data_IF_534805283715
#
_entry.id   IF_534805283715
#
_cell.length_a   1.000
_cell.length_b   1.000
_cell.length_c   1.000
_cell.angle_alpha   90.00
_cell.angle_beta   90.00
_cell.angle_gamma   90.00
#
_symmetry.space_group_name_H-M   'P 1'
#
loop_
_entity.id
_entity.type
_entity.pdbx_description
1 polymer ?
2 non-polymer ?
3 non-polymer ?
4 water ?
#
# COMPACT_ATOMS: atom_id res chain seq x y z
N UNK A 1 -7.41 -17.84 -1.23
CA UNK A 1 -7.20 -16.48 -1.83
C UNK A 1 -7.50 -15.37 -0.82
N UNK A 2 -6.66 -14.35 -0.81
CA UNK A 2 -6.83 -13.23 0.11
C UNK A 2 -6.78 -11.91 -0.64
N UNK A 3 -7.79 -11.08 -0.42
CA UNK A 3 -7.84 -9.79 -1.10
C UNK A 3 -6.99 -8.74 -0.39
N UNK A 4 -6.03 -8.18 -1.12
CA UNK A 4 -5.16 -7.12 -0.61
C UNK A 4 -5.44 -5.88 -1.45
N UNK A 5 -5.87 -4.80 -0.81
CA UNK A 5 -6.18 -3.59 -1.55
C UNK A 5 -5.17 -2.48 -1.26
N UNK A 6 -4.75 -1.78 -2.31
CA UNK A 6 -3.80 -0.68 -2.16
C UNK A 6 -4.52 0.66 -2.28
N UNK A 7 -4.42 1.46 -1.23
CA UNK A 7 -5.09 2.74 -1.18
C UNK A 7 -4.07 3.86 -0.98
N UNK A 8 -4.46 5.08 -1.37
CA UNK A 8 -3.59 6.23 -1.22
C UNK A 8 -3.80 7.25 -2.33
N UNK A 9 -3.29 8.46 -2.11
CA UNK A 9 -3.42 9.53 -3.09
C UNK A 9 -2.75 9.14 -4.40
N UNK A 10 -3.11 9.87 -5.46
CA UNK A 10 -2.58 9.66 -6.79
C UNK A 10 -1.08 9.95 -6.84
N UNK A 11 -0.35 9.12 -7.58
CA UNK A 11 1.09 9.30 -7.76
C UNK A 11 2.02 8.97 -6.59
N UNK A 12 1.53 8.29 -5.56
CA UNK A 12 2.40 7.95 -4.43
C UNK A 12 3.23 6.70 -4.69
N UNK A 13 2.81 5.89 -5.66
CA UNK A 13 3.56 4.69 -5.98
C UNK A 13 2.85 3.35 -5.85
N UNK A 14 1.52 3.36 -5.76
CA UNK A 14 0.77 2.11 -5.64
C UNK A 14 1.06 1.14 -6.78
N UNK A 15 0.84 1.60 -8.01
CA UNK A 15 1.06 0.77 -9.18
C UNK A 15 2.52 0.29 -9.25
N UNK A 16 3.46 1.18 -8.96
CA UNK A 16 4.88 0.82 -9.01
C UNK A 16 5.25 -0.22 -7.96
N UNK A 17 4.76 -0.07 -6.74
CA UNK A 17 5.07 -1.05 -5.70
C UNK A 17 4.54 -2.42 -6.12
N UNK A 18 3.30 -2.45 -6.59
CA UNK A 18 2.68 -3.70 -7.03
C UNK A 18 3.49 -4.33 -8.17
N UNK A 19 3.92 -3.51 -9.13
CA UNK A 19 4.71 -4.00 -10.25
C UNK A 19 6.04 -4.55 -9.75
N UNK A 20 6.66 -3.84 -8.83
CA UNK A 20 7.93 -4.26 -8.26
C UNK A 20 7.80 -5.64 -7.62
N UNK A 21 6.72 -5.86 -6.88
CA UNK A 21 6.52 -7.15 -6.24
C UNK A 21 6.17 -8.26 -7.23
N UNK A 22 5.35 -7.94 -8.22
CA UNK A 22 4.92 -8.91 -9.22
C UNK A 22 5.99 -9.38 -10.21
N UNK A 23 6.75 -8.43 -10.76
CA UNK A 23 7.77 -8.78 -11.75
C UNK A 23 9.17 -8.30 -11.40
N UNK A 24 9.32 -7.74 -10.21
CA UNK A 24 10.62 -7.25 -9.76
C UNK A 24 11.24 -6.33 -10.81
N UNK A 25 10.42 -5.47 -11.38
CA UNK A 25 10.87 -4.51 -12.39
C UNK A 25 10.34 -3.12 -12.05
N UNK A 26 10.88 -2.10 -12.71
CA UNK A 26 10.46 -0.73 -12.48
C UNK A 26 10.58 0.07 -13.78
N UNK A 27 9.50 0.74 -14.16
CA UNK A 27 9.48 1.55 -15.37
C UNK A 27 9.97 2.96 -15.06
N UNK A 28 11.26 3.19 -15.25
CA UNK A 28 11.86 4.49 -14.98
C UNK A 28 11.28 5.59 -15.86
N UNK A 29 10.62 5.21 -16.95
CA UNK A 29 10.03 6.17 -17.87
C UNK A 29 8.52 6.25 -17.70
N UNK A 30 7.98 5.47 -16.77
CA UNK A 30 6.54 5.43 -16.53
C UNK A 30 5.95 6.75 -16.04
N UNK A 31 5.10 7.34 -16.87
CA UNK A 31 4.45 8.59 -16.52
C UNK A 31 3.04 8.33 -15.98
N UNK A 32 2.90 8.49 -14.67
CA UNK A 32 1.65 8.31 -13.92
C UNK A 32 0.37 8.12 -14.75
N UNK A 33 -0.48 7.20 -14.33
CA UNK A 33 -1.72 6.94 -15.03
C UNK A 33 -2.91 6.83 -14.09
N UNK A 34 -4.10 6.81 -14.69
CA UNK A 34 -5.32 6.69 -13.93
C UNK A 34 -5.95 5.38 -14.38
N UNK A 35 -6.30 4.54 -13.43
CA UNK A 35 -6.89 3.26 -13.76
C UNK A 35 -6.85 2.30 -12.59
N UNK A 36 -7.52 1.18 -12.75
CA UNK A 36 -7.56 0.16 -11.72
C UNK A 36 -6.98 -1.10 -12.35
N UNK A 37 -6.67 -2.09 -11.53
CA UNK A 37 -6.12 -3.32 -12.06
C UNK A 37 -6.17 -4.45 -11.04
N UNK A 38 -6.16 -5.68 -11.54
CA UNK A 38 -6.13 -6.84 -10.67
C UNK A 38 -5.02 -7.82 -11.06
N UNK A 39 -4.27 -8.22 -10.05
CA UNK A 39 -3.18 -9.16 -10.24
C UNK A 39 -3.10 -10.04 -9.01
N UNK A 40 -2.87 -11.33 -9.22
CA UNK A 40 -2.76 -12.26 -8.11
C UNK A 40 -1.45 -13.04 -8.18
N UNK A 41 -0.92 -13.40 -7.02
CA UNK A 41 0.33 -14.14 -6.97
C UNK A 41 0.33 -15.08 -5.78
N UNK A 42 1.00 -16.22 -5.94
CA UNK A 42 1.08 -17.18 -4.86
C UNK A 42 2.44 -17.09 -4.18
N UNK A 43 2.43 -16.89 -2.87
CA UNK A 43 3.66 -16.83 -2.10
C UNK A 43 3.78 -18.11 -1.29
N UNK A 44 4.96 -18.70 -1.27
CA UNK A 44 5.15 -19.93 -0.52
C UNK A 44 5.85 -19.62 0.79
N UNK A 45 5.11 -19.79 1.88
CA UNK A 45 5.64 -19.53 3.22
C UNK A 45 6.06 -20.84 3.88
N UNK A 46 7.02 -20.77 4.80
CA UNK A 46 7.49 -21.96 5.51
C UNK A 46 6.38 -22.45 6.44
N UNK A 47 5.20 -22.65 5.86
CA UNK A 47 4.03 -23.11 6.59
C UNK A 47 3.00 -23.56 5.56
N UNK A 48 3.19 -23.10 4.33
CA UNK A 48 2.28 -23.43 3.24
C UNK A 48 2.11 -22.28 2.28
N UNK A 49 1.52 -22.52 1.10
CA UNK A 49 1.31 -21.47 0.09
C UNK A 49 0.15 -20.54 0.42
N UNK A 50 0.27 -19.28 0.02
CA UNK A 50 -0.79 -18.30 0.25
C UNK A 50 -1.04 -17.52 -1.03
N UNK A 51 -2.28 -17.59 -1.52
CA UNK A 51 -2.66 -16.90 -2.75
C UNK A 51 -3.10 -15.46 -2.44
N UNK A 52 -2.48 -14.49 -3.09
CA UNK A 52 -2.81 -13.09 -2.87
C UNK A 52 -3.47 -12.48 -4.10
N UNK A 53 -4.54 -11.72 -3.88
CA UNK A 53 -5.25 -11.05 -4.96
C UNK A 53 -5.06 -9.56 -4.70
N UNK A 54 -4.22 -8.93 -5.51
CA UNK A 54 -3.91 -7.52 -5.35
C UNK A 54 -4.82 -6.60 -6.16
N UNK A 55 -5.44 -5.64 -5.47
CA UNK A 55 -6.32 -4.67 -6.10
C UNK A 55 -5.62 -3.32 -6.16
N UNK A 56 -5.33 -2.84 -7.37
CA UNK A 56 -4.69 -1.55 -7.58
C UNK A 56 -5.83 -0.56 -7.82
N UNK A 57 -5.97 0.43 -6.95
CA UNK A 57 -7.07 1.39 -7.07
C UNK A 57 -6.73 2.76 -7.64
N UNK A 58 -7.78 3.55 -7.87
CA UNK A 58 -7.65 4.91 -8.38
C UNK A 58 -8.08 5.80 -7.22
N UNK A 59 -7.12 6.52 -6.63
CA UNK A 59 -7.41 7.35 -5.47
C UNK A 59 -7.86 8.79 -5.63
N UNK A 60 -7.99 9.29 -6.85
CA UNK A 60 -8.44 10.67 -7.02
C UNK A 60 -9.83 10.86 -6.44
N UNK A 61 -10.07 12.05 -5.89
CA UNK A 61 -11.35 12.40 -5.28
C UNK A 61 -12.57 12.07 -6.14
N UNK A 62 -12.46 12.24 -7.45
CA UNK A 62 -13.60 11.96 -8.32
C UNK A 62 -14.06 10.50 -8.30
N UNK A 63 -13.22 9.61 -7.78
CA UNK A 63 -13.57 8.19 -7.72
C UNK A 63 -13.94 7.75 -6.32
N UNK A 64 -14.22 8.70 -5.43
CA UNK A 64 -14.55 8.38 -4.05
C UNK A 64 -15.73 7.42 -3.87
N UNK A 65 -16.73 7.47 -4.75
CA UNK A 65 -17.87 6.57 -4.59
C UNK A 65 -17.51 5.11 -4.84
N UNK A 66 -16.30 4.87 -5.33
CA UNK A 66 -15.89 3.49 -5.59
C UNK A 66 -15.14 2.88 -4.41
N UNK A 67 -14.81 3.71 -3.43
CA UNK A 67 -14.04 3.24 -2.29
C UNK A 67 -14.66 2.05 -1.57
N UNK A 68 -15.97 2.10 -1.28
CA UNK A 68 -16.55 0.94 -0.59
C UNK A 68 -16.27 -0.38 -1.32
N UNK A 69 -16.39 -0.37 -2.65
CA UNK A 69 -16.15 -1.61 -3.40
C UNK A 69 -14.67 -1.99 -3.40
N UNK A 70 -13.78 -1.00 -3.27
CA UNK A 70 -12.35 -1.31 -3.23
C UNK A 70 -12.03 -2.12 -1.99
N UNK A 71 -12.53 -1.64 -0.85
CA UNK A 71 -12.27 -2.23 0.46
C UNK A 71 -13.09 -3.45 0.86
N UNK A 72 -14.30 -3.56 0.33
CA UNK A 72 -15.17 -4.67 0.69
C UNK A 72 -14.48 -6.04 0.69
N UNK A 73 -14.71 -6.80 1.77
CA UNK A 73 -14.16 -8.14 1.95
C UNK A 73 -12.64 -8.29 1.89
N UNK A 74 -11.91 -7.19 2.02
CA UNK A 74 -10.46 -7.28 1.96
C UNK A 74 -9.89 -7.95 3.21
N UNK A 75 -8.86 -8.77 3.00
CA UNK A 75 -8.20 -9.46 4.11
C UNK A 75 -7.07 -8.58 4.64
N UNK A 76 -6.60 -7.66 3.80
CA UNK A 76 -5.53 -6.74 4.18
C UNK A 76 -5.64 -5.46 3.36
N UNK A 77 -5.13 -4.37 3.92
CA UNK A 77 -5.18 -3.09 3.24
C UNK A 77 -3.88 -2.34 3.44
N UNK A 78 -3.29 -1.90 2.33
CA UNK A 78 -2.05 -1.16 2.35
C UNK A 78 -2.34 0.29 2.00
N UNK A 79 -2.05 1.19 2.93
CA UNK A 79 -2.25 2.61 2.71
C UNK A 79 -0.87 3.17 2.40
N UNK A 80 -0.71 3.65 1.17
CA UNK A 80 0.57 4.18 0.70
C UNK A 80 0.62 5.70 0.56
N UNK A 81 1.74 6.28 0.95
CA UNK A 81 1.96 7.71 0.80
C UNK A 81 3.37 7.91 0.25
N UNK A 82 3.71 9.15 -0.10
CA UNK A 82 5.00 9.51 -0.68
C UNK A 82 5.80 10.28 0.37
N UNK A 83 6.96 9.76 0.78
CA UNK A 83 7.73 10.44 1.81
C UNK A 83 8.18 11.84 1.43
N UNK A 84 8.07 12.18 0.15
CA UNK A 84 8.46 13.52 -0.30
C UNK A 84 7.23 14.42 -0.45
N UNK A 85 6.04 13.89 -0.17
CA UNK A 85 4.80 14.67 -0.30
C UNK A 85 3.99 14.67 0.99
N UNK A 86 4.03 15.79 1.70
CA UNK A 86 3.32 15.95 2.96
C UNK A 86 1.80 15.75 2.85
N UNK A 87 1.20 16.27 1.78
CA UNK A 87 -0.24 16.14 1.59
C UNK A 87 -0.69 14.68 1.43
N UNK A 88 0.13 13.86 0.79
CA UNK A 88 -0.23 12.45 0.62
C UNK A 88 -0.20 11.76 1.98
N UNK A 89 0.62 12.27 2.89
CA UNK A 89 0.72 11.67 4.22
C UNK A 89 -0.44 12.10 5.10
N UNK A 90 -0.82 13.37 4.98
CA UNK A 90 -1.93 13.89 5.76
C UNK A 90 -3.24 13.17 5.42
N UNK A 91 -3.31 12.59 4.22
CA UNK A 91 -4.52 11.87 3.80
C UNK A 91 -4.59 10.42 4.24
N UNK A 92 -3.51 9.90 4.81
CA UNK A 92 -3.49 8.51 5.23
C UNK A 92 -4.57 8.21 6.26
N UNK A 93 -4.82 9.17 7.14
CA UNK A 93 -5.84 9.00 8.18
C UNK A 93 -7.19 8.77 7.51
N UNK A 94 -7.46 9.53 6.44
CA UNK A 94 -8.72 9.40 5.71
C UNK A 94 -8.88 7.97 5.17
N UNK A 95 -7.80 7.43 4.60
CA UNK A 95 -7.86 6.08 4.06
C UNK A 95 -7.97 5.03 5.15
N UNK A 96 -7.28 5.25 6.26
CA UNK A 96 -7.34 4.29 7.35
C UNK A 96 -8.76 4.25 7.93
N UNK A 97 -9.41 5.40 8.01
CA UNK A 97 -10.78 5.45 8.53
C UNK A 97 -11.74 4.73 7.57
N UNK A 98 -11.57 4.91 6.26
CA UNK A 98 -12.43 4.23 5.30
C UNK A 98 -12.29 2.72 5.51
N UNK A 99 -11.08 2.27 5.81
CA UNK A 99 -10.85 0.85 6.03
C UNK A 99 -11.57 0.37 7.29
N UNK A 100 -11.43 1.11 8.39
CA UNK A 100 -12.07 0.74 9.65
C UNK A 100 -13.60 0.74 9.53
N UNK A 101 -14.16 1.72 8.84
CA UNK A 101 -15.60 1.80 8.67
C UNK A 101 -16.15 0.55 7.99
N UNK A 102 -15.51 0.16 6.90
CA UNK A 102 -15.92 -0.99 6.11
C UNK A 102 -15.55 -2.38 6.63
N UNK A 103 -14.44 -2.51 7.35
CA UNK A 103 -14.00 -3.83 7.82
C UNK A 103 -13.80 -4.01 9.32
N UNK A 104 -13.82 -2.92 10.08
CA UNK A 104 -13.62 -3.04 11.51
C UNK A 104 -12.31 -3.76 11.84
N UNK A 105 -12.39 -4.75 12.72
CA UNK A 105 -11.22 -5.52 13.14
C UNK A 105 -10.85 -6.69 12.22
N UNK A 106 -11.70 -7.00 11.24
CA UNK A 106 -11.43 -8.12 10.35
C UNK A 106 -10.53 -7.82 9.15
N UNK A 107 -9.45 -7.08 9.38
CA UNK A 107 -8.52 -6.76 8.30
C UNK A 107 -7.14 -6.34 8.81
N UNK A 108 -6.10 -6.81 8.13
CA UNK A 108 -4.73 -6.45 8.49
C UNK A 108 -4.43 -5.14 7.76
N UNK A 109 -3.93 -4.14 8.48
CA UNK A 109 -3.62 -2.86 7.84
C UNK A 109 -2.13 -2.54 7.87
N UNK A 110 -1.62 -2.01 6.76
CA UNK A 110 -0.21 -1.63 6.67
C UNK A 110 -0.08 -0.22 6.12
N UNK A 111 0.78 0.58 6.75
CA UNK A 111 1.03 1.94 6.31
C UNK A 111 2.43 1.92 5.67
N UNK A 112 2.52 2.43 4.44
CA UNK A 112 3.77 2.42 3.70
C UNK A 112 4.23 3.79 3.20
N UNK A 113 5.46 4.16 3.57
CA UNK A 113 6.03 5.41 3.11
C UNK A 113 6.91 5.03 1.91
N UNK A 114 6.51 5.42 0.71
CA UNK A 114 7.26 5.07 -0.50
C UNK A 114 8.20 6.17 -1.01
N UNK A 115 9.11 5.78 -1.90
CA UNK A 115 10.09 6.67 -2.53
C UNK A 115 11.26 7.02 -1.60
N UNK A 116 11.77 6.00 -0.94
CA UNK A 116 12.86 6.18 0.00
C UNK A 116 14.20 6.49 -0.70
N UNK A 117 14.24 6.37 -2.02
CA UNK A 117 15.46 6.66 -2.78
C UNK A 117 15.63 8.16 -3.01
N UNK A 118 14.68 8.96 -2.52
CA UNK A 118 14.73 10.41 -2.66
C UNK A 118 14.83 11.03 -1.27
N UNK A 119 15.70 10.47 -0.43
CA UNK A 119 15.86 10.96 0.92
C UNK A 119 16.16 12.44 1.01
N UNK A 120 16.87 12.96 0.02
CA UNK A 120 17.22 14.37 -0.01
C UNK A 120 15.98 15.23 -0.16
N UNK A 121 14.89 14.63 -0.64
CA UNK A 121 13.64 15.38 -0.82
C UNK A 121 12.57 15.00 0.21
N UNK A 122 12.97 14.27 1.25
CA UNK A 122 12.03 13.83 2.29
C UNK A 122 11.32 14.98 3.01
N UNK A 123 10.00 14.86 3.16
CA UNK A 123 9.22 15.88 3.85
C UNK A 123 8.50 15.26 5.04
N UNK A 124 8.53 13.93 5.12
CA UNK A 124 7.91 13.19 6.21
C UNK A 124 8.94 12.24 6.82
N UNK A 125 9.23 12.44 8.10
CA UNK A 125 10.22 11.62 8.80
C UNK A 125 9.70 10.22 9.09
N UNK A 126 10.63 9.29 9.25
CA UNK A 126 10.28 7.91 9.55
C UNK A 126 9.48 7.91 10.85
N UNK A 127 9.91 8.76 11.77
CA UNK A 127 9.29 8.92 13.08
C UNK A 127 7.79 9.20 12.94
N UNK A 128 7.44 10.22 12.18
CA UNK A 128 6.04 10.58 11.95
C UNK A 128 5.22 9.41 11.43
N UNK A 129 5.75 8.73 10.43
CA UNK A 129 5.04 7.60 9.86
C UNK A 129 4.80 6.52 10.90
N UNK A 130 5.82 6.24 11.70
CA UNK A 130 5.74 5.21 12.73
C UNK A 130 4.70 5.57 13.80
N UNK A 131 4.64 6.84 14.18
CA UNK A 131 3.68 7.26 15.18
C UNK A 131 2.24 7.09 14.68
N UNK A 132 2.00 7.46 13.43
CA UNK A 132 0.68 7.31 12.84
C UNK A 132 0.26 5.85 12.86
N UNK A 133 1.19 4.97 12.49
CA UNK A 133 0.90 3.54 12.46
C UNK A 133 0.60 3.00 13.85
N UNK A 134 1.31 3.52 14.84
CA UNK A 134 1.13 3.08 16.22
C UNK A 134 -0.22 3.57 16.75
N UNK A 135 -0.66 4.73 16.28
CA UNK A 135 -1.93 5.29 16.71
C UNK A 135 -3.10 4.35 16.39
N UNK A 136 -2.99 3.65 15.27
CA UNK A 136 -4.03 2.73 14.82
C UNK A 136 -3.58 1.27 14.84
N UNK A 137 -2.45 0.99 15.48
CA UNK A 137 -1.92 -0.37 15.57
C UNK A 137 -1.75 -1.06 14.22
N UNK A 138 -1.24 -0.34 13.23
CA UNK A 138 -1.02 -0.93 11.91
C UNK A 138 0.47 -1.27 11.76
N UNK A 139 0.82 -1.95 10.67
CA UNK A 139 2.21 -2.26 10.38
C UNK A 139 2.77 -0.96 9.78
N UNK A 140 4.09 -0.81 9.79
CA UNK A 140 4.71 0.37 9.19
C UNK A 140 5.98 0.01 8.43
N UNK A 141 6.06 0.49 7.19
CA UNK A 141 7.19 0.22 6.32
C UNK A 141 7.48 1.40 5.40
N UNK A 142 8.76 1.59 5.08
CA UNK A 142 9.15 2.63 4.13
C UNK A 142 9.81 1.85 3.00
N UNK A 143 9.39 2.13 1.77
CA UNK A 143 9.90 1.40 0.61
C UNK A 143 10.40 2.29 -0.52
N UNK A 144 10.93 1.62 -1.54
CA UNK A 144 11.38 2.29 -2.75
C UNK A 144 11.11 1.32 -3.87
N UNK A 145 10.12 1.64 -4.71
CA UNK A 145 9.80 0.78 -5.83
C UNK A 145 10.87 0.96 -6.92
N UNK A 146 11.42 2.16 -7.02
CA UNK A 146 12.44 2.46 -8.03
C UNK A 146 13.69 1.62 -7.80
N UNK A 147 14.24 1.70 -6.60
CA UNK A 147 15.45 0.95 -6.27
C UNK A 147 15.13 -0.49 -5.91
N UNK A 148 13.87 -0.76 -5.60
CA UNK A 148 13.48 -2.11 -5.23
C UNK A 148 14.02 -2.43 -3.85
N UNK A 149 13.80 -1.53 -2.90
CA UNK A 149 14.27 -1.73 -1.52
C UNK A 149 13.14 -1.95 -0.51
N UNK A 150 13.33 -2.95 0.34
CA UNK A 150 12.41 -3.29 1.42
C UNK A 150 10.94 -3.47 1.04
N UNK A 151 10.68 -4.12 -0.09
CA UNK A 151 9.30 -4.35 -0.51
C UNK A 151 8.85 -5.79 -0.30
N UNK A 152 9.76 -6.74 -0.47
CA UNK A 152 9.42 -8.14 -0.29
C UNK A 152 8.97 -8.47 1.13
N UNK A 153 9.61 -7.85 2.12
CA UNK A 153 9.23 -8.12 3.51
C UNK A 153 7.80 -7.67 3.81
N UNK A 154 7.33 -6.65 3.09
CA UNK A 154 5.98 -6.13 3.27
C UNK A 154 4.94 -7.19 2.93
N UNK A 155 5.06 -7.78 1.75
CA UNK A 155 4.13 -8.80 1.31
C UNK A 155 4.27 -10.10 2.11
N UNK A 156 5.48 -10.40 2.56
CA UNK A 156 5.73 -11.61 3.32
C UNK A 156 5.06 -11.53 4.70
N UNK A 157 5.16 -10.38 5.34
CA UNK A 157 4.55 -10.18 6.65
C UNK A 157 3.03 -10.25 6.57
N UNK A 158 2.47 -9.68 5.50
CA UNK A 158 1.02 -9.67 5.31
C UNK A 158 0.50 -11.06 5.00
N UNK A 159 1.20 -11.78 4.14
CA UNK A 159 0.78 -13.12 3.77
C UNK A 159 0.92 -14.10 4.93
N UNK A 160 1.80 -13.80 5.88
CA UNK A 160 2.01 -14.69 7.01
C UNK A 160 0.93 -14.55 8.07
N UNK A 161 0.69 -13.32 8.53
CA UNK A 161 -0.32 -13.10 9.56
C UNK A 161 -1.66 -12.69 8.98
N UNK A 162 -2.32 -13.63 8.32
CA UNK A 162 -3.61 -13.37 7.71
C UNK A 162 -4.27 -14.66 7.22
X LIG B 1 -1.77 3.82 -10.22
X LIG C 1 0.04 5.56 -8.20
X LIG C 1 -0.81 6.65 -8.67
X LIG C 1 0.03 5.40 -6.75
X LIG C 1 -0.30 4.24 -8.82
X LIG C 1 1.55 5.96 -8.57
X LIG C 1 2.57 5.41 -9.69
X LIG C 1 1.95 5.59 -11.01
X LIG C 1 2.92 4.01 -9.34
X LIG C 1 3.82 6.36 -9.38
X LIG C 1 3.80 7.78 -9.64
X LIG C 1 5.13 8.28 -10.23
X LIG C 1 6.18 8.10 -9.22
X LIG C 1 5.61 7.49 -11.46
X LIG C 1 6.17 8.47 -12.36
X LIG C 1 6.63 6.49 -10.87
X LIG C 1 7.62 6.07 -11.86
X LIG C 1 7.25 7.25 -9.69
X LIG C 1 7.66 6.32 -8.55
X LIG C 1 6.97 5.24 -7.98
X LIG C 1 7.60 4.63 -7.00
X LIG C 1 8.78 5.35 -6.91
X LIG C 1 9.92 5.21 -6.04
X LIG C 1 10.09 4.39 -5.15
X LIG C 1 10.93 6.15 -6.26
X LIG C 1 10.89 7.17 -7.25
X LIG C 1 11.92 7.99 -7.36
X LIG C 1 9.84 7.31 -8.07
X LIG C 1 8.82 6.40 -7.86
#
# INVERSE_FOLDING_TARGET
KYKLVFLGEQAVGKTSIITRFMYDTFDNNYQSTIGIDFLSKTLYLDEGPVRLQLWDTAGQERFRSLIPSYIRDSAAAIVVYDITNRQSFENTTKWIQDILNERGKDVIIALVGNKTDLGDLRKVTYEEGMQKAQEYNTMFHETSAKAGHNIKVLFKKTASKL
MG MG
GDP PB O1B O2B O3B O3A PA O1A O2A O5' C5' C4' O4' C3' O3' C2' O2' C1' N9 C8 N7 C5 C6 O6 N1 C2 N2 N3 C4
#
